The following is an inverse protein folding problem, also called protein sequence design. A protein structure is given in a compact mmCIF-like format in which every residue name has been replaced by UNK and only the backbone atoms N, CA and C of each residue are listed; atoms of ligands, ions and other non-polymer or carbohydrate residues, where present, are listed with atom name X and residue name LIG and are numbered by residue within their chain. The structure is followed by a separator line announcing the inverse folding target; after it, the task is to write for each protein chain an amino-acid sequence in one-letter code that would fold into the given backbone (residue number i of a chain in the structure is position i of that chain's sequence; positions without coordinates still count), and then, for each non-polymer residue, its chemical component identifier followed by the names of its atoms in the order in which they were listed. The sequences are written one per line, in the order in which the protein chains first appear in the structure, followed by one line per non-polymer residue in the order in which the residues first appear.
data_IF_286674811935
#
_entry.id   IF_286674811935
#
_cell.length_a   1.000
_cell.length_b   1.000
_cell.length_c   1.000
_cell.angle_alpha   90.00
_cell.angle_beta   90.00
_cell.angle_gamma   90.00
#
_symmetry.space_group_name_H-M   'P 1'
#
loop_
_entity.id
_entity.type
_entity.pdbx_description
1 polymer ?
#
# COMPACT_ATOMS: atom_id res chain seq x y z
N UNK A 1 14.73 -9.08 15.47
CA UNK A 1 15.13 -10.08 14.39
C UNK A 1 14.20 -11.20 14.02
N UNK A 2 13.35 -12.23 14.62
CA UNK A 2 12.32 -12.15 14.40
C UNK A 2 11.94 -11.99 13.38
N UNK A 3 11.40 -10.86 13.38
CA UNK A 3 10.14 -10.13 12.30
C UNK A 3 10.85 -9.90 11.26
N UNK A 4 12.16 -9.55 11.27
CA UNK A 4 13.18 -9.21 10.05
C UNK A 4 13.10 -10.37 8.88
N UNK A 5 13.11 -11.56 9.69
CA UNK A 5 13.52 -12.91 9.06
C UNK A 5 12.03 -13.37 8.83
N UNK A 6 10.51 -12.82 9.63
CA UNK A 6 9.49 -13.76 9.03
C UNK A 6 9.02 -12.53 7.83
N UNK A 7 9.86 -10.92 8.02
CA UNK A 7 9.18 -10.22 6.43
C UNK A 7 9.90 -10.02 4.81
N UNK A 8 11.40 -11.16 5.29
CA UNK A 8 12.22 -11.33 4.28
C UNK A 8 11.42 -12.91 3.52
N UNK A 9 11.13 -13.57 4.35
CA UNK A 9 11.02 -14.84 4.37
C UNK A 9 9.30 -15.13 3.73
N UNK A 10 8.63 -14.25 4.33
CA UNK A 10 7.22 -13.78 3.59
C UNK A 10 7.36 -12.70 2.30
N UNK A 11 8.19 -12.09 1.87
CA UNK A 11 8.76 -11.40 1.00
C UNK A 11 9.06 -12.58 -0.26
N UNK A 12 10.28 -13.15 0.13
CA UNK A 12 10.72 -14.13 -1.20
C UNK A 12 9.32 -15.15 -1.44
N UNK A 13 8.59 -15.48 -0.88
CA UNK A 13 7.49 -16.48 -0.48
C UNK A 13 6.31 -16.02 -1.56
N UNK A 14 6.03 -14.82 -1.47
CA UNK A 14 5.35 -13.98 -2.12
C UNK A 14 6.07 -14.08 -3.96
N UNK A 15 6.60 -13.68 -3.97
CA UNK A 15 7.32 -13.34 -4.73
C UNK A 15 7.45 -14.66 -6.28
N UNK A 16 8.17 -15.79 -4.80
CA UNK A 16 7.83 -17.34 -5.76
C UNK A 16 6.58 -17.72 -6.00
N UNK A 17 5.42 -17.51 -4.86
CA UNK A 17 3.98 -17.60 -5.53
C UNK A 17 3.10 -16.73 -6.56
N UNK A 18 4.11 -15.37 -7.05
CA UNK A 18 3.46 -14.65 -8.20
C UNK A 18 3.78 -15.27 -9.12
N UNK A 19 5.40 -15.66 -9.45
CA UNK A 19 5.86 -16.78 -10.34
C UNK A 19 5.08 -17.83 -10.84
N UNK A 20 4.78 -18.34 -9.85
CA UNK A 20 3.73 -20.05 -9.96
C UNK A 20 2.32 -19.29 -10.60
N UNK A 21 1.72 -18.31 -9.83
CA UNK A 21 0.39 -17.85 -10.52
C UNK A 21 0.40 -17.69 -11.40
N UNK A 22 1.96 -17.02 -12.17
CA UNK A 22 2.30 -16.25 -13.72
C UNK A 22 2.61 -17.67 -14.51
N UNK A 23 2.38 -18.98 -14.26
CA UNK A 23 1.99 -20.11 -15.11
C UNK A 23 0.82 -20.92 -14.96
N UNK A 24 -0.03 -20.66 -14.11
CA UNK A 24 -1.70 -20.79 -14.21
C UNK A 24 -2.74 -20.14 -14.62
N UNK A 25 -2.87 -21.32 -15.64
CA UNK A 25 -4.32 -20.65 -16.57
C UNK A 25 -5.45 -20.26 -15.67
N UNK A 26 -5.60 -20.46 -14.44
CA UNK A 26 -7.04 -19.80 -13.51
C UNK A 26 -6.13 -18.36 -12.74
N UNK A 27 -4.89 -18.17 -12.86
CA UNK A 27 -4.43 -17.49 -12.16
C UNK A 27 -5.30 -16.02 -11.55
N UNK A 28 -6.18 -15.36 -12.67
CA UNK A 28 -6.94 -14.23 -12.86
C UNK A 28 -7.79 -14.88 -11.47
N UNK A 29 -8.69 -15.86 -12.27
CA UNK A 29 -9.97 -16.43 -11.30
C UNK A 29 -9.63 -16.41 -9.24
N UNK A 30 -8.44 -17.27 -9.24
CA UNK A 30 -7.95 -17.37 -8.13
C UNK A 30 -7.78 -16.13 -7.38
N UNK A 31 -6.88 -15.21 -8.05
CA UNK A 31 -6.48 -13.75 -7.51
C UNK A 31 -7.70 -13.11 -7.27
N UNK A 32 -8.78 -13.54 -8.12
CA UNK A 32 -10.32 -12.43 -7.73
C UNK A 32 -11.12 -13.23 -6.50
N UNK A 33 -10.77 -14.91 -6.16
CA UNK A 33 -11.37 -15.37 -5.19
C UNK A 33 -10.83 -14.60 -3.84
N UNK A 34 -9.52 -14.54 -4.16
CA UNK A 34 -8.98 -13.93 -2.76
C UNK A 34 -9.09 -12.72 -2.70
N UNK A 35 -9.53 -12.05 -3.51
CA UNK A 35 -9.72 -10.22 -3.49
C UNK A 35 -10.93 -10.19 -2.94
N UNK A 36 -11.86 -11.23 -3.35
CA UNK A 36 -13.22 -11.54 -2.44
C UNK A 36 -12.81 -11.86 -0.94
N UNK A 37 -12.66 -12.22 -0.84
CA UNK A 37 -12.02 -13.05 0.51
C UNK A 37 -11.35 -12.13 1.39
N UNK A 38 -10.21 -11.27 1.02
CA UNK A 38 -9.49 -10.53 1.77
C UNK A 38 -10.43 -8.71 2.12
N UNK A 39 -11.44 -8.66 1.01
CA UNK A 39 -12.24 -7.50 1.24
C UNK A 39 -13.37 -8.34 2.09
N UNK A 40 -13.90 -9.23 2.51
CA UNK A 40 -14.90 -9.34 3.63
C UNK A 40 -14.17 -9.79 4.51
N UNK A 41 -12.82 -10.15 4.66
CA UNK A 41 -12.05 -10.24 5.74
C UNK A 41 -11.42 -8.99 6.74
N UNK A 42 -11.07 -7.95 5.56
CA UNK A 42 -10.68 -6.70 5.65
C UNK A 42 -11.92 -5.70 6.12
N UNK A 43 -13.24 -5.90 6.13
CA UNK A 43 -14.74 -5.53 6.21
C UNK A 43 -14.93 -5.57 7.69
N UNK A 44 -15.01 -6.95 7.81
CA UNK A 44 -15.46 -7.56 9.12
C UNK A 44 -14.29 -7.37 10.44
N UNK A 45 -12.95 -7.43 9.83
CA UNK A 45 -12.14 -6.58 10.78
C UNK A 45 -12.16 -5.52 11.63
N UNK A 46 -12.41 -4.22 10.83
CA UNK A 46 -12.77 -2.69 11.05
C UNK A 46 -14.30 -2.83 11.40
N UNK A 47 -15.15 -3.51 11.22
CA UNK A 47 -16.52 -3.23 11.66
C UNK A 47 -16.90 -4.09 13.15
N UNK A 48 -15.66 -5.46 13.24
CA UNK A 48 -15.77 -5.80 14.92
C UNK A 48 -14.70 -4.83 16.14
N UNK A 49 -13.99 -4.57 15.38
CA UNK A 49 -13.01 -3.39 16.04
C UNK A 49 -14.01 -2.43 16.86
N UNK A 50 -14.49 -1.67 15.68
CA UNK A 50 -15.66 -0.16 15.53
C UNK A 50 -16.54 -0.92 16.72
N UNK A 51 -17.40 -2.32 16.81
CA UNK A 51 -18.03 -2.41 17.64
C UNK A 51 -17.73 -3.05 18.76
N UNK A 52 -16.26 -3.36 18.88
CA UNK A 52 -15.54 -3.45 20.43
C UNK A 52 -15.17 -1.97 21.18
N UNK A 53 -15.80 -1.31 20.53
CA UNK A 53 -15.00 0.10 21.34
C UNK A 53 -13.96 0.41 20.48
N UNK A 54 -12.89 -0.42 20.22
CA UNK A 54 -11.98 0.63 19.26
C UNK A 54 -12.28 1.16 17.79
N UNK A 55 -12.57 2.49 18.40
CA UNK A 55 -12.60 2.88 16.90
C UNK A 55 -10.97 2.84 15.87
N UNK A 56 -11.62 2.15 14.97
CA UNK A 56 -10.53 1.82 13.96
C UNK A 56 -11.38 2.30 12.41
N UNK A 57 -10.67 3.12 11.94
CA UNK A 57 -10.84 3.34 10.48
C UNK A 57 -9.57 3.43 9.78
N UNK A 58 -9.68 2.58 8.60
CA UNK A 58 -8.66 2.55 7.56
C UNK A 58 -8.20 3.87 7.34
N UNK A 59 -6.96 4.71 7.48
CA UNK A 59 -6.50 5.74 7.13
C UNK A 59 -5.19 5.81 6.65
N UNK A 60 -4.51 4.77 6.56
CA UNK A 60 -3.19 4.27 6.25
C UNK A 60 -3.16 4.38 4.51
N UNK A 61 -2.39 4.11 3.41
CA UNK A 61 -2.67 4.06 2.33
C UNK A 61 -2.41 2.77 2.06
N UNK A 62 -1.78 1.76 2.84
CA UNK A 62 -1.70 0.22 2.67
C UNK A 62 -3.34 0.00 3.38
N UNK A 63 -3.59 0.58 4.29
CA UNK A 63 -5.17 -0.21 4.72
C UNK A 63 -6.39 0.41 3.64
N UNK A 64 -6.05 1.53 3.36
CA UNK A 64 -7.31 1.91 2.24
C UNK A 64 -6.71 0.68 0.89
N UNK A 65 -5.49 0.59 0.89
CA UNK A 65 -5.47 -0.48 -0.41
C UNK A 65 -6.10 -2.15 -0.04
N UNK A 66 -6.60 -2.20 1.04
CA UNK A 66 -7.05 -3.71 0.90
C UNK A 66 -8.46 -3.56 0.85
N UNK A 67 -9.01 -2.09 0.55
CA UNK A 67 -10.40 -2.33 -0.10
C UNK A 67 -10.18 -2.11 -2.15
N UNK A 68 -9.76 -0.98 -2.28
CA UNK A 68 -9.37 -0.24 -2.80
C UNK A 68 -8.97 -1.63 -4.05
N UNK A 69 -7.98 -2.41 -3.89
CA UNK A 69 -7.11 -3.13 -4.49
C UNK A 69 -8.16 -4.15 -4.72
N UNK A 70 -8.99 -4.99 -4.02
CA UNK A 70 -9.74 -5.86 -4.24
C UNK A 70 -11.14 -5.77 -4.86
N UNK A 71 -11.42 -4.71 -4.74
CA UNK A 71 -12.70 -4.12 -5.68
C UNK A 71 -12.51 -3.75 -6.92
N UNK A 72 -11.26 -3.12 -7.47
CA UNK A 72 -10.67 -3.36 -8.63
C UNK A 72 -10.83 -4.54 -9.14
N UNK A 73 -9.91 -5.47 -8.29
CA UNK A 73 -9.85 -7.05 -9.04
C UNK A 73 -10.74 -7.84 -9.53
N UNK A 74 -11.82 -7.88 -8.04
CA UNK A 74 -13.28 -8.50 -7.91
C UNK A 74 -13.97 -8.41 -8.84
N UNK A 75 -14.38 -6.91 -9.61
CA UNK A 75 -14.82 -6.00 -10.18
C UNK A 75 -14.86 -6.10 -11.51
N UNK A 76 -13.33 -6.00 -11.84
CA UNK A 76 -12.44 -6.16 -13.28
C UNK A 76 -13.02 -4.76 -13.78
N UNK A 77 -12.76 -3.46 -12.75
CA UNK A 77 -12.95 -2.31 -13.19
C UNK A 77 -11.16 -2.14 -14.24
N UNK A 78 -10.93 -2.68 -15.11
CA UNK A 78 -10.04 -2.09 -16.15
C UNK A 78 -10.00 -0.59 -15.94
N UNK A 79 -10.10 0.30 -16.07
CA UNK A 79 -9.83 1.78 -16.03
C UNK A 79 -9.22 2.00 -15.27
N UNK A 80 -9.34 1.19 -13.99
CA UNK A 80 -8.08 1.16 -12.45
C UNK A 80 -7.33 0.35 -12.55
N UNK A 81 -6.91 -0.39 -13.31
CA UNK A 81 -6.24 -1.41 -13.02
C UNK A 81 -4.53 -0.66 -12.85
N UNK A 82 -4.36 0.31 -13.40
CA UNK A 82 -3.03 1.09 -12.75
C UNK A 82 -2.70 1.47 -11.66
N UNK A 83 -3.89 1.97 -11.16
CA UNK A 83 -4.12 2.43 -9.49
C UNK A 83 -4.14 0.89 -8.75
N UNK A 84 -4.81 -0.06 -9.20
CA UNK A 84 -4.96 -0.84 -8.17
C UNK A 84 -3.47 -1.77 -8.19
N UNK A 85 -2.96 -1.64 -9.46
CA UNK A 85 -0.85 -2.37 -9.47
C UNK A 85 -0.24 -1.48 -8.86
N UNK A 86 -0.50 0.05 -9.03
CA UNK A 86 0.80 0.62 -8.22
C UNK A 86 0.28 0.86 -6.79
N UNK A 87 -0.92 0.75 -6.20
CA UNK A 87 -0.89 0.79 -4.69
C UNK A 87 -0.75 -0.55 -4.19
N UNK A 88 -1.14 -1.71 -5.09
CA UNK A 88 -0.94 -2.87 -5.13
C UNK A 88 0.85 -3.34 -4.26
N UNK A 89 1.40 -2.97 -5.51
CA UNK A 89 2.59 -3.35 -5.81
C UNK A 89 3.61 -2.40 -4.37
N UNK A 90 2.93 -1.17 -4.46
CA UNK A 90 4.06 0.02 -3.34
C UNK A 90 3.59 -0.48 -1.66
N UNK A 91 2.20 -1.26 -1.64
CA UNK A 91 1.80 -0.90 -0.45
C UNK A 91 2.52 -2.32 0.28
N UNK A 92 2.39 -3.30 -0.68
CA UNK A 92 3.77 -4.65 -0.46
C UNK A 92 4.74 -4.27 -0.65
N UNK A 93 5.75 -3.52 -1.12
CA UNK A 93 7.04 -3.87 -0.99
C UNK A 93 7.08 -3.03 -0.15
N UNK A 94 6.89 -1.72 0.48
CA UNK A 94 6.69 -0.89 1.45
C UNK A 94 6.51 -1.76 2.82
N UNK A 95 5.58 -2.68 3.12
CA UNK A 95 5.76 -3.33 4.06
C UNK A 95 6.57 -4.00 4.23
N UNK A 96 6.99 -5.15 3.42
CA UNK A 96 7.94 -6.19 3.68
C UNK A 96 9.32 -5.67 3.59
N UNK A 97 9.89 -4.24 2.59
CA UNK A 97 10.97 -3.61 2.98
C UNK A 97 11.50 -2.98 4.75
N UNK A 98 10.18 -2.21 4.95
CA UNK A 98 10.21 -1.91 6.57
C UNK A 98 10.46 -2.95 7.35
N UNK A 99 9.18 -4.37 7.19
CA UNK A 99 9.45 -5.19 8.23
C UNK A 99 11.08 -5.92 8.38
N UNK A 100 11.46 -6.10 6.95
CA UNK A 100 12.77 -6.83 6.79
C UNK A 100 14.21 -6.01 6.92
N UNK A 101 14.06 -4.45 6.90
CA UNK A 101 15.17 -3.30 7.55
C UNK A 101 14.66 -3.71 8.94
N UNK A 102 13.85 -2.71 9.56
CA UNK A 102 13.61 -2.13 10.84
C UNK A 102 12.25 -3.09 11.56
N UNK A 103 12.38 -4.53 11.18
CA UNK A 103 11.13 -5.32 11.98
C UNK A 103 11.39 -5.30 13.64
N UNK A 104 12.83 -5.32 13.72
CA UNK A 104 13.20 -5.53 15.37
C UNK A 104 12.81 -4.38 15.90
N UNK A 105 12.64 -3.30 15.53
CA UNK A 105 12.10 -1.82 16.32
C UNK A 105 10.64 -1.79 16.44
N UNK A 106 9.57 -2.85 16.13
CA UNK A 106 8.12 -2.65 16.55
C UNK A 106 8.39 -4.42 17.09
N UNK A 107 9.01 -5.05 17.42
CA UNK A 107 9.06 -6.27 17.78
C UNK A 107 8.51 -7.00 19.76
N UNK A 108 7.56 -5.52 20.07
CA UNK A 108 7.24 -5.78 21.24
C UNK A 108 5.74 -4.80 21.22
N UNK A 109 5.37 -3.90 20.22
CA UNK A 109 4.35 -3.43 19.64
C UNK A 109 3.15 -4.45 18.99
N UNK A 110 3.69 -5.69 18.53
CA UNK A 110 2.85 -6.18 17.58
C UNK A 110 2.70 -7.52 18.27
N UNK A 111 1.99 -8.65 18.22
CA UNK A 111 1.40 -9.70 18.24
C UNK A 111 2.45 -10.83 17.01
N UNK A 112 2.72 -12.38 17.06
CA UNK A 112 2.89 -12.55 15.61
C UNK A 112 1.84 -12.77 15.05
N UNK A 113 0.62 -13.50 15.46
CA UNK A 113 -0.42 -13.07 14.70
C UNK A 113 -0.60 -12.35 13.95
N UNK A 114 -0.85 -10.77 14.03
CA UNK A 114 -0.82 -9.64 13.67
C UNK A 114 -0.01 -9.50 12.86
N UNK A 115 1.70 -9.41 12.85
CA UNK A 115 2.07 -9.60 11.90
C UNK A 115 2.26 -10.72 10.59
N UNK A 116 2.05 -11.97 11.01
CA UNK A 116 1.70 -13.04 9.82
C UNK A 116 0.13 -12.53 8.95
N UNK A 117 -0.50 -12.20 9.98
CA UNK A 117 -1.94 -11.49 9.40
C UNK A 117 -1.61 -10.32 8.26
N UNK A 118 -0.33 -9.21 8.78
CA UNK A 118 -0.01 -8.24 8.57
C UNK A 118 0.70 -8.83 6.59
N UNK A 119 1.42 -9.74 6.73
CA UNK A 119 2.46 -10.46 5.67
C UNK A 119 1.27 -11.27 4.88
N UNK A 120 0.40 -11.74 4.91
CA UNK A 120 -1.10 -12.27 4.59
C UNK A 120 -1.32 -11.12 3.94
N UNK A 121 -1.62 -9.72 4.38
CA UNK A 121 -2.52 -8.91 3.78
C UNK A 121 -1.87 -8.21 2.91
N UNK A 122 -0.64 -7.98 3.39
CA UNK A 122 0.37 -7.04 2.19
C UNK A 122 0.32 -8.04 0.88
N UNK A 123 0.73 -9.90 1.21
CA UNK A 123 1.42 -10.72 0.34
C UNK A 123 0.47 -10.40 -0.73
N UNK A 124 -1.15 -10.27 -0.29
CA UNK A 124 -1.81 -10.39 -1.62
C UNK A 124 -2.13 -9.46 -2.10
N UNK A 125 -1.63 -8.04 -1.83
CA UNK A 125 -1.70 -6.69 -2.43
C UNK A 125 -0.38 -6.66 -3.18
N UNK A 126 0.83 -7.06 -2.94
CA UNK A 126 1.54 -7.52 -3.99
C UNK A 126 1.04 -8.59 -5.03
N UNK A 127 0.93 -9.57 -4.64
CA UNK A 127 0.63 -10.52 -5.62
C UNK A 127 -0.62 -10.43 -6.59
N UNK A 128 -1.95 -9.64 -6.08
CA UNK A 128 -2.60 -8.58 -7.30
C UNK A 128 -2.07 -7.68 -7.98
N UNK A 129 -0.89 -7.18 -7.43
CA UNK A 129 -0.62 -5.50 -8.20
C UNK A 129 0.60 -6.05 -9.44
N UNK A 130 1.44 -6.89 -8.61
CA UNK A 130 2.15 -7.45 -9.91
C UNK A 130 1.85 -8.38 -10.97
N UNK A 131 0.51 -9.36 -10.75
CA UNK A 131 -0.30 -9.65 -11.71
C UNK A 131 -1.13 -8.75 -12.67
N UNK A 132 -1.68 -7.49 -11.99
CA UNK A 132 -2.12 -6.38 -13.16
C UNK A 132 -1.11 -6.09 -13.74
N UNK A 133 0.36 -5.78 -12.73
CA UNK A 133 1.22 -5.19 -13.56
C UNK A 133 1.82 -6.12 -15.05
N UNK A 134 1.99 -6.98 -14.38
CA UNK A 134 2.80 -8.14 -15.71
C UNK A 134 1.21 -8.05 -16.73
N UNK A 135 0.05 -8.53 -16.82
CA UNK A 135 -1.20 -8.57 -17.62
C UNK A 135 -1.66 -7.33 -18.23
N UNK A 136 -1.05 -6.15 -17.87
CA UNK A 136 -1.72 -5.14 -18.50
C UNK A 136 -0.50 -4.19 -18.88
N UNK A 137 -0.54 -3.36 -19.95
CA UNK A 137 0.03 -2.51 -20.36
C UNK A 137 -0.53 -0.87 -19.93
N UNK A 138 0.25 -0.04 -18.94
CA UNK A 138 -0.30 1.06 -18.61
C UNK A 138 0.51 1.91 -19.66
N UNK A 139 -0.50 3.40 -20.08
CA UNK A 139 -0.29 4.53 -21.38
C UNK A 139 0.27 5.22 -20.16
N UNK A 140 1.42 6.14 -20.42
CA UNK A 140 1.91 7.36 -19.33
C UNK A 140 0.41 8.14 -18.98
N UNK A 141 -0.30 8.56 -20.02
CA UNK A 141 -1.71 9.19 -19.88
C UNK A 141 -2.68 8.85 -18.75
N UNK A 142 -2.69 7.55 -17.81
CA UNK A 142 -3.20 7.49 -17.26
C UNK A 142 -2.45 7.48 -15.95
N UNK A 143 -1.38 8.46 -15.70
CA UNK A 143 -0.79 8.86 -14.43
C UNK A 143 -1.91 9.82 -13.54
N UNK A 144 -2.54 10.18 -14.33
CA UNK A 144 -3.24 11.14 -13.05
C UNK A 144 -4.36 10.47 -12.50
N UNK A 145 -4.59 9.15 -12.90
CA UNK A 145 -5.69 8.14 -11.86
C UNK A 145 -4.42 7.99 -10.45
N UNK A 146 -3.61 7.79 -10.83
CA UNK A 146 -2.54 7.23 -9.46
C UNK A 146 -2.68 8.27 -8.71
N UNK A 147 -2.59 9.69 -8.88
CA UNK A 147 -2.72 10.85 -8.11
C UNK A 147 -3.75 11.23 -7.63
N UNK A 148 -4.71 10.83 -8.59
CA UNK A 148 -6.51 11.22 -8.07
C UNK A 148 -6.50 10.22 -6.81
N UNK A 149 -6.24 8.56 -6.82
CA UNK A 149 -6.17 7.97 -5.81
C UNK A 149 -5.38 8.28 -4.67
N UNK A 150 -4.36 8.54 -4.83
CA UNK A 150 -3.38 9.28 -3.75
C UNK A 150 -4.23 10.21 -2.77
N UNK A 151 -4.45 11.09 -3.88
CA UNK A 151 -5.41 12.30 -3.10
C UNK A 151 -6.84 12.41 -2.36
N UNK A 152 -7.13 11.31 -3.18
CA UNK A 152 -8.75 10.72 -2.78
C UNK A 152 -8.11 10.34 -1.17
N UNK A 153 -7.09 8.87 -0.98
CA UNK A 153 -6.85 8.67 0.26
C UNK A 153 -6.24 9.43 0.37
N UNK A 154 -5.39 10.72 0.63
CA UNK A 154 -5.54 11.87 1.73
C UNK A 154 -6.76 12.72 2.02
N UNK A 155 -7.34 12.49 1.19
CA UNK A 155 -8.84 13.28 1.65
C UNK A 155 -9.58 12.31 2.98
N UNK A 156 -9.73 11.37 2.61
CA UNK A 156 -10.14 10.23 3.27
C UNK A 156 -9.70 10.35 4.79
N UNK A 157 -8.16 10.21 4.56
CA UNK A 157 -7.29 9.91 5.49
C UNK A 157 -7.21 11.59 6.96
N UNK A 158 -7.53 12.90 6.16
CA UNK A 158 -7.59 13.89 6.72
C UNK A 158 -9.19 14.13 7.25
N UNK A 159 -10.26 13.61 7.05
CA UNK A 159 -11.27 13.62 7.35
C UNK A 159 -11.45 12.81 8.88
N UNK A 160 -10.83 11.50 8.71
CA UNK A 160 -10.97 10.65 9.84
C UNK A 160 -9.23 10.62 10.56
N UNK A 161 -8.28 12.21 10.72
CA UNK A 161 -7.08 11.88 11.07
C UNK A 161 -7.49 12.32 12.81
N UNK A 162 -8.15 12.96 13.33
CA UNK A 162 -8.05 13.23 14.93
C UNK A 162 -9.24 11.99 15.30
N UNK A 163 -10.09 11.36 14.73
CA UNK A 163 -10.46 10.16 15.02
C UNK A 163 -9.86 8.89 15.42
N UNK A 164 -8.92 8.64 15.12
CA UNK A 164 -8.33 7.16 14.97
C UNK A 164 -7.24 7.07 16.00
N UNK A 165 -7.59 6.17 16.70
CA UNK A 165 -7.03 6.19 18.61
C UNK A 165 -5.43 4.91 18.50
N UNK A 166 -5.32 4.68 16.92
CA UNK A 166 -4.10 3.74 16.86
C UNK A 166 -2.73 4.17 17.26
N UNK A 167 -2.62 6.14 17.74
CA UNK A 167 -1.44 6.24 17.65
C UNK A 167 -0.68 6.72 16.40
N UNK A 168 0.84 6.95 16.21
CA UNK A 168 1.05 8.32 15.29
C UNK A 168 1.12 7.45 14.12
N UNK A 169 1.20 7.12 13.26
CA UNK A 169 1.52 6.48 11.98
C UNK A 169 2.31 7.39 11.03
N UNK A 170 2.32 6.54 9.75
CA UNK A 170 3.31 7.14 8.36
C UNK A 170 2.52 8.83 8.12
N UNK A 171 1.26 8.00 7.56
CA UNK A 171 0.25 9.18 7.14
C UNK A 171 -0.22 10.06 7.89
N UNK A 172 0.45 10.42 9.06
CA UNK A 172 0.30 11.12 10.08
C UNK A 172 1.08 12.45 9.69
N UNK A 173 2.49 11.82 9.63
CA UNK A 173 3.99 12.79 9.12
C UNK A 173 3.14 13.18 8.04
N UNK A 174 2.58 12.72 7.06
CA UNK A 174 2.11 13.39 6.12
C UNK A 174 1.08 14.87 6.65
N UNK A 175 -0.17 14.23 7.11
CA UNK A 175 -1.06 15.04 7.22
C UNK A 175 -0.50 16.05 7.96
N UNK A 176 -0.38 16.44 9.34
CA UNK A 176 0.22 17.12 10.45
C UNK A 176 1.84 16.86 10.81
N UNK A 177 2.73 17.59 9.59
CA UNK A 177 4.25 17.29 9.75
C UNK A 177 4.53 18.32 11.04
N UNK A 178 4.25 18.52 12.27
CA UNK A 178 4.56 18.94 13.15
C UNK A 178 6.06 18.77 13.85
N UNK A 179 6.63 17.32 13.79
CA UNK A 179 7.67 17.38 14.51
C UNK A 179 8.86 18.45 13.28
N UNK A 180 8.39 18.76 11.75
CA UNK A 180 9.32 19.91 11.52
C UNK A 180 9.14 20.94 12.10
N UNK A 181 8.79 21.46 12.97
CA UNK A 181 8.49 22.65 14.23
C UNK A 181 9.69 23.18 14.87
N UNK A 182 11.33 22.88 14.51
CA UNK A 182 12.17 22.71 15.48
C UNK A 182 12.90 24.30 15.13
N UNK A 183 12.16 25.14 14.68
CA UNK A 183 12.53 26.26 14.78
C UNK A 183 11.69 27.77 15.72
N UNK A 184 12.14 28.72 16.54
CA UNK A 184 11.65 29.59 16.91
C UNK A 184 10.71 30.63 15.63
N UNK A 185 11.31 30.37 14.59
CA UNK A 185 10.53 31.51 13.89
C UNK A 185 9.83 30.62 12.94
N UNK A 186 8.44 30.57 13.07
CA UNK A 186 7.48 29.96 12.63
C UNK A 186 7.75 30.24 10.76
N UNK A 187 8.40 31.25 10.64
CA UNK A 187 8.82 31.34 8.62
C UNK A 187 9.53 30.49 8.20
N UNK A 188 10.44 29.76 9.15
CA UNK A 188 11.79 28.25 9.15
C UNK A 188 11.09 27.26 8.84
N UNK A 189 10.06 27.23 10.00
CA UNK A 189 9.16 25.67 10.20
C UNK A 189 8.04 25.80 8.49
N UNK A 190 7.70 26.86 8.26
CA UNK A 190 6.17 26.92 7.09
C UNK A 190 7.64 26.68 5.74
N UNK A 191 8.75 27.09 6.02
CA UNK A 191 9.90 26.62 4.70
C UNK A 191 10.26 25.58 4.90
N UNK A 192 10.16 24.94 5.56
CA UNK A 192 10.60 23.33 5.84
C UNK A 192 9.58 22.45 5.78
N UNK A 193 8.13 22.96 6.15
CA UNK A 193 7.03 22.10 5.82
C UNK A 193 6.86 22.07 4.07
N UNK A 194 7.06 23.30 3.57
CA UNK A 194 6.79 23.53 2.12
C UNK A 194 7.76 22.23 1.03
N UNK A 195 9.35 22.31 2.14
CA UNK A 195 10.71 21.84 1.44
C UNK A 195 10.05 20.22 1.13
N UNK A 196 9.88 19.57 2.76
CA UNK A 196 9.33 18.24 2.74
C UNK A 196 8.11 18.01 2.08
N UNK A 197 7.28 18.58 2.07
CA UNK A 197 6.00 18.52 0.74
C UNK A 197 6.69 18.59 -0.57
N UNK A 198 7.47 19.46 -0.92
CA UNK A 198 8.33 19.21 -2.41
C UNK A 198 8.96 18.00 -2.73
N UNK A 199 9.91 17.54 -1.42
CA UNK A 199 10.33 16.46 -1.57
C UNK A 199 9.67 15.17 -1.59
N UNK A 200 8.41 14.91 -0.72
CA UNK A 200 7.70 14.21 -0.65
C UNK A 200 7.01 13.89 -2.38
N UNK A 201 6.39 14.87 -3.00
CA UNK A 201 5.85 15.34 -4.18
C UNK A 201 7.13 14.80 -5.04
N UNK A 202 8.14 14.96 -5.13
CA UNK A 202 9.24 14.70 -6.19
C UNK A 202 9.42 13.13 -6.05
N UNK A 203 9.58 12.54 -4.70
CA UNK A 203 9.44 10.94 -4.56
C UNK A 203 8.90 10.21 -5.14
N UNK A 204 7.48 10.52 -4.69
CA UNK A 204 5.92 9.89 -5.42
C UNK A 204 6.10 10.41 -6.93
N UNK A 205 6.27 11.04 -7.72
CA UNK A 205 6.70 11.83 -8.89
C UNK A 205 7.61 10.56 -9.77
N UNK A 206 9.06 10.40 -8.77
CA UNK A 206 9.98 9.65 -9.21
C UNK A 206 9.33 7.84 -9.71
N UNK A 207 8.69 7.49 -7.95
CA UNK A 207 7.91 6.18 -8.13
C UNK A 207 6.66 5.89 -9.13
N UNK A 208 6.32 6.92 -9.29
CA UNK A 208 4.83 7.04 -10.62
C UNK A 208 5.88 6.46 -12.08
N UNK A 209 7.10 7.34 -12.28
CA UNK A 209 7.56 7.65 -13.40
C UNK A 209 8.47 6.53 -13.78
N UNK A 210 8.94 5.43 -12.55
CA UNK A 210 9.46 4.42 -12.52
C UNK A 210 8.40 2.92 -12.75
N UNK A 211 6.99 3.14 -11.85
CA UNK A 211 6.53 2.28 -12.59
C UNK A 211 5.73 2.40 -13.85
N UNK A 212 5.65 2.87 -14.67
CA UNK A 212 5.52 3.21 -16.01
C UNK A 212 6.79 3.33 -17.04
N UNK A 213 7.88 3.46 -16.60
CA UNK A 213 9.16 2.83 -17.24
C UNK A 213 9.37 1.75 -17.20
N UNK A 214 9.02 0.84 -16.54
CA UNK A 214 9.27 -0.64 -15.78
C UNK A 214 8.05 -1.49 -16.37
N UNK A 215 6.87 -1.02 -16.49
CA UNK A 215 5.76 -1.01 -17.75
C UNK A 215 5.95 -1.26 -18.99
N UNK A 216 6.22 -0.48 -19.19
CA UNK A 216 6.54 -0.11 -21.04
C UNK A 216 8.05 -0.98 -21.21
N UNK A 217 8.79 -1.29 -20.33
CA UNK A 217 10.08 -2.27 -20.76
C UNK A 217 10.09 -3.39 -20.28
N UNK A 218 8.47 -4.03 -19.74
CA UNK A 218 8.38 -5.19 -19.82
C UNK A 218 7.98 -5.67 -21.09
N UNK A 219 6.96 -4.29 -21.61
CA UNK A 219 6.16 -4.85 -22.89
C UNK A 219 7.27 -4.88 -24.01
N UNK A 220 8.33 -4.07 -23.96
CA UNK A 220 9.31 -4.30 -24.91
C UNK A 220 9.79 -5.72 -25.18
N UNK A 221 9.71 -6.44 -23.96
CA UNK A 221 10.38 -8.12 -24.20
C UNK A 221 9.60 -9.09 -25.05
N UNK A 222 10.02 -9.69 -25.61
CA UNK A 222 9.57 -10.78 -26.28
C UNK A 222 8.78 -12.12 -25.49
N UNK A 223 7.62 -11.93 -25.75
CA UNK A 223 6.87 -13.37 -24.94
C UNK A 223 7.63 -14.85 -24.82
#
# INVERSE_FOLDING_TARGET
MLYNFIGAASFVLMLLISVLLGKCKRAEAAIRILSGAIFVYKCAHYIVQNIRGNLSIPVEISSISYFLVPVIVAFKIRRLYCVGSFFGIAAGVGYFAFYTLLGFTVAESFTLSEILTGCFSHGYLLLAGLHLFKNNDFQESEKPRIWAALFAMLGWALVFYDLETRGITFIYYIIKPQYLYIFDAMALNVLLIFLYYCLAALAFSLAVKLFYKYNAKRRALPA
#
